data_IF_492877459914
#
_entry.id   IF_492877459914
#
_cell.length_a   1.000
_cell.length_b   1.000
_cell.length_c   1.000
_cell.angle_alpha   90.00
_cell.angle_beta   90.00
_cell.angle_gamma   90.00
#
_symmetry.space_group_name_H-M   'P 1'
#
loop_
_entity.id
_entity.type
_entity.pdbx_description
1 polymer ?
#
# COMPACT_ATOMS: atom_id res chain seq x y z
N UNK A 1 14.19 -10.17 -19.76
CA UNK A 1 13.92 -9.18 -20.48
C UNK A 1 14.44 -8.03 -19.51
N UNK A 2 15.47 -6.98 -19.44
CA UNK A 2 16.00 -6.56 -18.67
C UNK A 2 14.95 -5.02 -17.96
N UNK A 3 13.79 -4.44 -19.14
CA UNK A 3 12.81 -3.34 -18.80
C UNK A 3 11.99 -3.82 -17.80
N UNK A 4 11.57 -5.52 -18.04
CA UNK A 4 10.57 -5.91 -16.71
C UNK A 4 10.94 -5.91 -15.54
N UNK A 5 12.34 -6.53 -15.49
CA UNK A 5 13.12 -6.68 -13.94
C UNK A 5 12.83 -4.98 -13.62
N UNK A 6 13.24 -4.47 -14.58
CA UNK A 6 13.55 -2.71 -13.59
C UNK A 6 11.79 -2.21 -13.25
N UNK A 7 11.30 -2.36 -14.23
CA UNK A 7 9.74 -1.82 -13.89
C UNK A 7 9.28 -2.81 -12.76
N UNK A 8 9.70 -4.29 -12.38
CA UNK A 8 9.22 -4.96 -10.85
C UNK A 8 9.77 -4.02 -10.13
N UNK A 9 11.28 -3.64 -9.73
CA UNK A 9 11.81 -3.08 -8.78
C UNK A 9 11.23 -1.58 -8.25
N UNK A 10 10.56 -0.90 -9.31
CA UNK A 10 10.30 0.06 -9.42
C UNK A 10 8.70 0.33 -8.42
N UNK A 11 7.88 -0.88 -9.36
CA UNK A 11 6.14 -0.71 -8.70
C UNK A 11 6.11 -1.55 -7.70
N UNK A 12 7.67 -2.59 -6.98
CA UNK A 12 7.90 -3.13 -5.77
C UNK A 12 8.00 -1.33 -4.73
N UNK A 13 8.97 -0.97 -5.16
CA UNK A 13 9.60 0.38 -4.46
C UNK A 13 8.17 1.25 -3.62
N UNK A 14 7.46 1.36 -4.96
CA UNK A 14 5.92 2.41 -5.08
C UNK A 14 5.17 1.57 -4.04
N UNK A 15 4.55 0.24 -4.15
CA UNK A 15 3.88 -0.54 -3.30
C UNK A 15 4.29 -0.24 -1.66
N UNK A 16 5.63 -0.42 -1.66
CA UNK A 16 6.32 -0.24 -0.20
C UNK A 16 5.67 1.33 0.66
N UNK A 17 5.86 1.98 -0.42
CA UNK A 17 5.95 3.40 -0.04
C UNK A 17 4.44 3.86 0.64
N UNK A 18 3.53 3.33 -0.52
CA UNK A 18 1.84 3.16 -0.46
C UNK A 18 1.81 2.42 0.91
N UNK A 19 2.01 1.19 0.92
CA UNK A 19 1.41 0.49 2.32
C UNK A 19 1.96 1.30 3.93
N UNK A 20 3.18 1.99 3.86
CA UNK A 20 3.54 2.29 4.63
C UNK A 20 2.74 4.03 5.23
N UNK A 21 2.35 4.70 3.87
CA UNK A 21 1.32 5.42 3.89
C UNK A 21 0.48 4.84 4.47
N UNK A 22 -0.26 3.88 4.46
CA UNK A 22 -1.82 3.27 5.01
C UNK A 22 -1.57 2.92 6.12
N UNK A 23 -0.33 3.02 7.07
CA UNK A 23 -0.44 2.85 8.05
C UNK A 23 -0.47 4.11 9.09
N UNK A 24 -2.36 3.90 9.22
CA UNK A 24 -3.18 4.81 10.52
C UNK A 24 -3.44 4.41 11.27
N UNK A 25 -2.43 4.74 12.45
CA UNK A 25 -2.90 4.45 13.83
C UNK A 25 -3.50 3.52 14.84
N UNK A 26 -3.41 2.66 14.25
CA UNK A 26 -4.11 1.63 14.92
C UNK A 26 -3.32 0.99 15.79
N UNK A 27 -1.97 1.34 16.72
CA UNK A 27 -1.36 1.09 17.66
C UNK A 27 -2.45 0.66 19.19
N UNK A 28 -1.30 -0.31 20.04
CA UNK A 28 -1.95 -0.45 21.27
C UNK A 28 -3.35 0.59 21.83
N UNK A 29 -2.53 1.45 21.47
CA UNK A 29 -3.68 3.03 22.53
C UNK A 29 -4.94 2.82 22.26
N UNK A 30 -5.47 2.29 20.86
CA UNK A 30 -7.35 1.50 20.68
C UNK A 30 -7.72 1.11 21.66
N UNK A 31 -6.65 -0.25 22.17
CA UNK A 31 -6.90 -1.35 22.90
C UNK A 31 -7.10 -0.98 24.41
N UNK A 32 -6.49 0.11 24.74
CA UNK A 32 -6.11 0.29 26.03
C UNK A 32 -6.91 1.70 26.52
N UNK A 33 -8.15 2.31 25.95
CA UNK A 33 -9.30 3.04 26.30
C UNK A 33 -8.72 4.40 25.64
N UNK A 34 -8.26 4.74 24.69
CA UNK A 34 -7.69 6.11 24.71
C UNK A 34 -8.52 7.55 24.87
N UNK A 35 -8.66 7.64 25.67
CA UNK A 35 -9.37 9.28 25.84
C UNK A 35 -8.64 10.22 25.36
N UNK A 36 -9.56 10.70 24.32
CA UNK A 36 -9.53 12.10 23.47
C UNK A 36 -8.99 11.78 21.70
N UNK A 37 -8.79 10.39 21.42
CA UNK A 37 -8.62 10.95 19.40
C UNK A 37 -9.50 11.51 19.09
N UNK A 38 -9.90 12.90 18.58
CA UNK A 38 -10.65 12.94 17.92
C UNK A 38 -10.08 12.93 16.25
N UNK A 39 -11.06 11.32 16.33
CA UNK A 39 -11.33 10.86 14.98
C UNK A 39 -12.12 12.08 13.97
N UNK A 40 -11.40 13.02 13.63
CA UNK A 40 -12.01 13.63 12.06
C UNK A 40 -11.71 13.00 11.25
N UNK A 41 -12.63 11.68 10.84
CA UNK A 41 -12.52 10.97 9.27
C UNK A 41 -12.01 11.61 8.81
N UNK A 42 -10.62 11.37 8.53
CA UNK A 42 -9.83 11.21 6.68
C UNK A 42 -10.35 10.73 5.83
N UNK A 43 -11.46 10.10 5.88
CA UNK A 43 -12.28 8.87 5.36
C UNK A 43 -11.78 8.80 4.07
N UNK A 44 -11.81 9.96 2.91
CA UNK A 44 -11.90 10.08 1.79
C UNK A 44 -10.17 9.90 1.18
N UNK A 45 -9.23 10.11 2.17
CA UNK A 45 -7.82 10.11 1.43
C UNK A 45 -7.57 8.70 1.88
N UNK A 46 -7.95 8.18 3.07
CA UNK A 46 -7.94 6.80 3.23
C UNK A 46 -8.54 5.80 2.46
N UNK A 47 -9.39 5.53 1.72
CA UNK A 47 -9.84 4.84 0.62
C UNK A 47 -9.46 4.82 -0.70
N UNK A 48 -8.78 6.01 -0.64
CA UNK A 48 -7.96 6.61 -2.21
C UNK A 48 -6.78 5.66 -1.79
N UNK A 49 -5.87 6.17 -0.83
CA UNK A 49 -4.78 5.06 -0.58
C UNK A 49 -4.76 3.65 -0.98
N UNK A 50 -5.83 2.93 0.17
CA UNK A 50 -6.28 1.80 0.04
C UNK A 50 -6.50 1.28 -1.72
N UNK A 51 -7.81 1.67 -2.27
CA UNK A 51 -7.69 1.73 -3.33
C UNK A 51 -6.69 1.33 -4.58
N UNK A 52 -5.73 3.19 -4.87
CA UNK A 52 -4.36 2.87 -5.26
C UNK A 52 -3.07 1.85 -5.09
N UNK A 53 -3.40 1.46 -3.82
CA UNK A 53 -2.25 0.04 -3.13
C UNK A 53 -3.18 -0.99 -3.77
N UNK A 54 -4.20 -1.17 -3.86
CA UNK A 54 -4.97 -2.26 -4.62
C UNK A 54 -4.81 -2.84 -6.47
N UNK A 55 -4.94 -1.17 -7.14
CA UNK A 55 -4.39 -1.27 -7.92
C UNK A 55 -2.62 -1.81 -8.29
N UNK A 56 -1.83 -1.19 -7.49
CA UNK A 56 -0.10 -1.00 -7.51
C UNK A 56 -0.11 -2.73 -7.28
N UNK A 57 -0.54 -3.27 -6.59
CA UNK A 57 -0.48 -4.82 -6.13
C UNK A 57 -0.88 -5.72 -7.04
N UNK A 58 -2.10 -5.56 -7.71
CA UNK A 58 -2.61 -5.99 -8.99
C UNK A 58 -1.20 -5.89 -9.97
N UNK A 59 -1.02 -5.08 -10.44
CA UNK A 59 0.30 -4.97 -11.31
C UNK A 59 1.60 -5.12 -11.01
N UNK A 60 1.96 -5.11 -9.76
CA UNK A 60 3.31 -6.23 -9.00
C UNK A 60 2.97 -7.26 -8.98
N UNK A 61 1.66 -8.03 -8.87
CA UNK A 61 1.59 -9.67 -9.42
C UNK A 61 1.57 -10.12 -10.93
N UNK A 62 0.94 -9.23 -11.99
CA UNK A 62 1.26 -9.07 -13.49
C UNK A 62 2.62 -9.31 -14.03
N UNK A 63 3.23 -8.53 -13.27
CA UNK A 63 4.48 -8.08 -14.03
C UNK A 63 5.22 -9.38 -13.50
N UNK A 64 5.47 -9.95 -11.93
CA UNK A 64 6.22 -10.82 -11.51
C UNK A 64 5.71 -12.08 -12.27
N UNK A 65 4.55 -12.34 -12.29
CA UNK A 65 4.09 -13.53 -13.04
C UNK A 65 4.78 -13.21 -14.80
N UNK A 66 4.78 -12.24 -15.27
CA UNK A 66 5.14 -12.44 -16.60
C UNK A 66 6.46 -11.89 -16.87
N UNK A 67 7.49 -11.78 -15.72
CA UNK A 67 8.76 -12.24 -15.39
C UNK A 67 9.35 -13.82 -14.78
N UNK A 68 8.38 -14.52 -14.41
CA UNK A 68 8.70 -15.95 -14.24
C UNK A 68 8.14 -16.51 -15.65
N UNK A 69 7.37 -16.52 -16.12
CA UNK A 69 7.40 -16.92 -17.45
C UNK A 69 8.18 -16.74 -18.40
N UNK A 70 9.28 -17.61 -19.05
CA UNK A 70 9.93 -17.84 -20.05
C UNK A 70 9.84 -16.71 -21.09
#
# INVERSE_FOLDING_TARGET
MPILTILEVVVASLLIILILLQMQGSGLSSAFGGVGEFYRSKRSIEKFLIGATVVTTIAFATISLLLLVP
#
